data_IF_960933142309
#
_entry.id   IF_960933142309
#
_cell.length_a   1.000
_cell.length_b   1.000
_cell.length_c   1.000
_cell.angle_alpha   90.00
_cell.angle_beta   90.00
_cell.angle_gamma   90.00
#
_symmetry.space_group_name_H-M   'P 1'
#
loop_
_entity.id
_entity.type
_entity.pdbx_description
1 polymer ?
#
# COMPACT_ATOMS: atom_id res chain seq x y z
N UNK A 1 -13.34 24.95 3.62
CA UNK A 1 -11.57 24.10 2.93
C UNK A 1 -11.69 22.74 4.27
N UNK A 2 -11.59 21.38 4.19
CA UNK A 2 -11.75 20.36 4.65
C UNK A 2 -9.89 20.70 5.64
N UNK A 3 -10.28 20.98 7.27
CA UNK A 3 -8.92 20.82 7.61
C UNK A 3 -8.44 19.46 7.69
N UNK A 4 -8.11 18.57 7.15
CA UNK A 4 -7.35 17.72 6.80
C UNK A 4 -5.79 17.34 6.91
N UNK A 5 -4.85 17.20 8.15
CA UNK A 5 -3.66 17.31 8.00
C UNK A 5 -3.58 15.78 6.55
N UNK A 6 -2.02 16.17 6.08
CA UNK A 6 -1.89 15.28 5.47
C UNK A 6 -0.55 14.45 5.60
N UNK A 7 -0.34 13.39 5.67
CA UNK A 7 0.79 12.59 5.77
C UNK A 7 1.58 11.84 4.63
N UNK A 8 2.78 12.25 4.18
CA UNK A 8 3.19 10.61 3.57
C UNK A 8 3.92 9.70 3.97
N UNK A 9 4.31 8.53 3.49
CA UNK A 9 4.57 7.53 4.58
C UNK A 9 5.85 6.81 3.10
N UNK A 10 7.03 7.11 3.61
CA UNK A 10 8.19 6.56 2.70
C UNK A 10 9.30 5.60 3.26
N UNK A 11 10.01 4.66 2.70
CA UNK A 11 10.86 4.25 3.34
C UNK A 11 11.83 3.93 1.90
N UNK A 12 12.17 3.54 0.80
CA UNK A 12 13.09 2.83 -0.29
C UNK A 12 12.60 3.32 -1.07
N UNK A 13 11.95 4.01 -1.16
CA UNK A 13 11.19 4.66 -2.95
C UNK A 13 11.73 5.40 -3.75
N UNK A 14 12.23 5.26 -4.38
CA UNK A 14 13.63 6.11 -5.33
C UNK A 14 13.32 7.89 -5.46
N UNK A 15 11.73 7.97 -6.17
CA UNK A 15 11.15 8.92 -6.50
C UNK A 15 10.24 9.63 -5.27
N UNK A 16 10.27 9.29 -3.75
CA UNK A 16 9.65 9.38 -3.02
C UNK A 16 9.48 10.77 -2.88
N UNK A 17 10.95 11.81 -2.81
CA UNK A 17 10.64 12.84 -2.81
C UNK A 17 9.93 13.81 -3.92
N UNK A 18 10.10 13.45 -5.28
CA UNK A 18 9.45 13.80 -6.10
C UNK A 18 7.69 14.14 -5.62
N UNK A 19 7.45 12.47 -5.26
CA UNK A 19 5.90 12.56 -5.18
C UNK A 19 5.51 13.16 -4.09
N UNK A 20 6.04 13.34 -2.66
CA UNK A 20 6.07 14.29 -1.80
C UNK A 20 5.61 15.85 -2.29
N UNK A 21 6.41 16.05 -3.03
CA UNK A 21 6.07 17.42 -3.26
C UNK A 21 4.93 17.50 -4.78
N UNK A 22 4.92 16.36 -5.24
CA UNK A 22 3.89 16.59 -6.10
C UNK A 22 2.21 16.47 -5.39
N UNK A 23 2.31 15.83 -4.32
CA UNK A 23 1.08 15.56 -3.39
C UNK A 23 1.02 16.70 -2.40
N UNK A 24 2.12 17.72 -2.12
CA UNK A 24 1.82 18.69 -1.23
C UNK A 24 1.18 19.77 -2.45
N UNK A 25 1.92 19.72 -3.91
CA UNK A 25 0.87 20.71 -4.70
C UNK A 25 -0.75 20.10 -5.15
N UNK A 26 -0.79 19.09 -5.42
CA UNK A 26 -2.33 19.19 -5.29
C UNK A 26 -3.38 18.44 -5.15
N UNK A 27 -2.95 18.95 -3.21
CA UNK A 27 -3.96 18.87 -2.09
C UNK A 27 -3.72 20.26 -1.98
N UNK A 28 -2.99 21.22 -2.47
CA UNK A 28 -2.71 22.72 -2.11
C UNK A 28 -2.67 23.29 -0.69
N UNK A 29 -2.14 22.00 0.32
CA UNK A 29 -1.93 22.24 1.86
C UNK A 29 -0.21 21.71 2.07
N UNK A 30 0.17 21.71 3.09
CA UNK A 30 1.45 21.24 3.66
C UNK A 30 1.36 19.63 3.76
N UNK A 31 2.24 18.52 2.97
CA UNK A 31 2.17 17.25 3.96
C UNK A 31 3.26 16.93 4.87
N UNK A 32 2.69 16.37 6.16
CA UNK A 32 4.20 15.90 6.51
C UNK A 32 5.02 15.02 6.19
N UNK A 33 5.94 13.92 6.43
CA UNK A 33 6.55 13.19 5.89
C UNK A 33 7.26 12.39 7.02
N UNK A 34 6.74 11.25 7.13
CA UNK A 34 7.67 10.23 7.82
C UNK A 34 8.64 9.12 6.61
N UNK A 35 9.45 9.02 7.10
CA UNK A 35 10.79 8.33 5.89
C UNK A 35 11.63 7.68 7.19
N UNK A 36 11.61 6.59 6.70
CA UNK A 36 12.85 5.14 6.50
C UNK A 36 12.22 4.29 8.17
N UNK A 37 11.19 4.60 8.66
CA UNK A 37 10.50 4.44 9.69
C UNK A 37 10.25 2.56 9.72
N UNK A 38 11.28 1.58 9.89
CA UNK A 38 10.76 0.25 10.15
C UNK A 38 9.76 -0.22 10.61
N UNK A 39 9.00 -0.84 9.92
CA UNK A 39 7.77 -1.71 10.79
C UNK A 39 6.48 -0.59 10.25
N UNK A 40 5.71 -1.29 9.48
CA UNK A 40 4.12 -0.90 8.97
C UNK A 40 3.68 -0.13 9.94
N UNK A 41 2.74 -1.00 10.89
CA UNK A 41 2.63 -0.37 11.96
C UNK A 41 3.14 0.55 12.84
N UNK A 42 4.35 0.55 12.78
CA UNK A 42 4.69 1.84 14.03
C UNK A 42 4.61 2.99 13.06
N UNK A 43 4.65 2.94 11.15
CA UNK A 43 4.40 4.23 10.27
C UNK A 43 3.43 4.68 10.34
N UNK A 44 2.23 3.67 10.60
CA UNK A 44 0.89 4.43 11.11
C UNK A 44 0.35 4.95 12.46
N UNK A 45 1.25 4.28 13.31
CA UNK A 45 0.99 5.19 14.96
C UNK A 45 1.97 6.48 14.31
N UNK A 46 2.93 6.65 14.14
CA UNK A 46 3.90 7.27 14.52
C UNK A 46 2.77 8.89 13.15
N UNK A 47 2.47 8.38 12.28
CA UNK A 47 1.56 9.31 11.75
C UNK A 47 0.45 9.84 12.21
N UNK A 48 -0.32 9.21 13.31
CA UNK A 48 -1.08 9.71 13.80
C UNK A 48 -0.43 10.23 14.91
N UNK A 49 0.51 9.77 15.82
CA UNK A 49 1.56 10.70 16.71
C UNK A 49 1.66 12.64 15.80
N UNK A 50 1.79 12.59 15.02
CA UNK A 50 2.66 13.74 14.52
C UNK A 50 1.09 14.90 13.60
N UNK A 51 0.35 13.97 13.80
CA UNK A 51 -0.85 14.60 13.46
C UNK A 51 -1.69 15.18 14.35
N UNK A 52 -2.73 16.36 14.31
CA UNK A 52 -3.23 17.36 14.70
C UNK A 52 -4.59 16.79 14.75
N UNK A 53 -4.98 17.10 13.47
CA UNK A 53 -6.42 16.51 13.44
C UNK A 53 -7.12 15.17 13.85
N UNK A 54 -8.43 14.86 13.96
CA UNK A 54 -8.69 13.77 14.03
C UNK A 54 -8.86 12.56 13.38
N UNK A 55 -9.18 13.48 12.03
CA UNK A 55 -8.78 12.96 10.58
C UNK A 55 -7.61 13.44 10.21
N UNK A 56 -7.05 12.43 8.94
CA UNK A 56 -5.90 13.00 8.76
C UNK A 56 -6.23 11.91 6.78
N UNK A 57 -5.12 12.87 6.17
CA UNK A 57 -4.85 12.15 4.86
C UNK A 57 -3.19 11.07 5.05
N UNK A 58 -3.64 9.60 4.26
CA UNK A 58 -2.24 9.06 4.17
C UNK A 58 -1.93 8.60 2.67
N UNK A 59 -0.88 8.81 2.48
CA UNK A 59 -0.39 8.61 0.98
C UNK A 59 0.87 7.56 1.09
N UNK A 60 1.08 6.56 0.60
CA UNK A 60 2.14 6.02 0.56
C UNK A 60 3.13 6.70 -0.19
N UNK A 61 4.51 6.08 -0.02
CA UNK A 61 5.65 6.94 -0.85
C UNK A 61 5.94 6.69 -2.67
N UNK A 62 5.05 5.70 -2.97
CA UNK A 62 5.25 5.32 -4.21
C UNK A 62 4.07 5.43 -4.86
N UNK A 63 2.57 6.66 -4.51
CA UNK A 63 1.75 7.00 -4.67
C UNK A 63 1.77 8.53 -5.89
N UNK A 64 1.21 8.32 -7.06
CA UNK A 64 1.01 9.44 -7.73
C UNK A 64 -0.25 9.60 -7.59
N UNK A 65 -0.77 10.84 -6.56
CA UNK A 65 -2.02 11.50 -6.74
C UNK A 65 -2.42 12.16 -8.15
N UNK A 66 -3.49 12.42 -8.23
CA UNK A 66 -4.29 12.43 -9.54
C UNK A 66 -4.13 14.10 -9.55
N UNK A 67 -3.89 14.83 -10.74
CA UNK A 67 -4.36 15.94 -10.43
C UNK A 67 -5.36 16.40 -10.94
N UNK A 68 -6.76 15.81 -11.24
CA UNK A 68 -7.96 16.19 -10.43
C UNK A 68 -8.66 15.80 -9.19
N UNK A 69 -7.66 15.54 -8.45
CA UNK A 69 -8.25 15.40 -7.27
C UNK A 69 -8.56 15.96 -6.15
N UNK A 70 -9.67 16.62 -5.93
CA UNK A 70 -10.71 17.16 -5.45
C UNK A 70 -10.43 17.40 -3.91
N UNK A 71 -9.62 17.94 -2.82
CA UNK A 71 -9.46 17.55 -1.68
C UNK A 71 -10.73 18.54 -1.14
N UNK A 72 -11.39 19.12 -1.54
CA UNK A 72 -12.59 20.12 -1.25
C UNK A 72 -13.93 19.21 -1.37
N UNK A 73 -13.82 18.01 -2.27
CA UNK A 73 -14.85 17.24 -2.31
C UNK A 73 -15.04 15.57 -0.90
N UNK A 74 -13.58 16.25 -0.04
CA UNK A 74 -13.89 14.91 1.06
C UNK A 74 -14.18 15.12 1.49
N UNK A 75 -15.35 14.13 2.06
CA UNK A 75 -16.84 14.12 2.94
C UNK A 75 -15.74 13.67 4.21
N UNK A 76 -15.82 14.24 6.24
CA UNK A 76 -15.06 13.36 6.74
C UNK A 76 -15.62 12.06 6.98
N UNK A 77 -15.45 11.30 7.90
CA UNK A 77 -15.65 9.83 8.31
C UNK A 77 -16.56 9.68 9.15
N UNK A 78 -17.87 9.43 8.59
CA UNK A 78 -18.70 8.86 9.21
C UNK A 78 -18.29 8.31 10.77
N UNK A 79 -19.52 8.28 11.53
CA UNK A 79 -19.36 7.38 13.01
C UNK A 79 -19.07 5.65 12.85
N UNK A 80 -18.08 5.47 13.32
CA UNK A 80 -17.63 3.96 13.74
C UNK A 80 -16.98 3.56 12.21
N UNK A 81 -16.49 4.60 11.03
CA UNK A 81 -15.86 4.20 10.05
C UNK A 81 -14.09 4.88 10.51
N UNK A 82 -13.24 3.85 10.66
CA UNK A 82 -11.90 3.44 10.63
C UNK A 82 -10.94 4.44 9.70
N UNK A 83 -11.48 4.48 8.59
CA UNK A 83 -10.69 4.47 7.22
C UNK A 83 -11.44 4.76 5.80
N UNK A 84 -10.66 5.34 5.00
CA UNK A 84 -11.59 5.39 3.65
C UNK A 84 -10.23 5.20 3.34
N UNK A 85 -10.43 4.23 1.82
CA UNK A 85 -9.54 4.01 0.94
C UNK A 85 -10.01 4.19 -0.43
N UNK A 86 -9.29 4.93 -1.11
CA UNK A 86 -9.36 5.75 -3.08
C UNK A 86 -8.65 4.57 -3.34
N UNK A 87 -9.32 3.86 -4.72
CA UNK A 87 -8.47 2.96 -5.80
C UNK A 87 -7.56 4.44 -6.60
N UNK A 88 -6.70 3.25 -7.02
CA UNK A 88 -4.75 3.43 -7.48
C UNK A 88 -4.89 2.78 -8.72
N UNK A 89 -4.90 3.16 -9.94
CA UNK A 89 -4.26 2.50 -11.06
C UNK A 89 -3.18 1.92 -10.77
N UNK A 90 -2.99 0.40 -10.41
CA UNK A 90 -1.60 -0.18 -11.27
C UNK A 90 -1.49 0.30 -12.51
N UNK A 91 -0.52 0.66 -13.08
CA UNK A 91 -0.03 0.82 -14.48
C UNK A 91 0.59 -0.40 -14.94
N UNK A 92 1.18 -1.56 -14.45
CA UNK A 92 1.70 -2.66 -14.94
C UNK A 92 0.82 -3.94 -15.47
N UNK A 93 -0.38 -3.99 -14.64
CA UNK A 93 -1.01 -4.93 -15.27
C UNK A 93 -3.17 -3.97 -15.50
N UNK A 94 -3.11 -3.37 -14.98
CA UNK A 94 -4.44 -2.15 -14.96
C UNK A 94 -5.41 -2.27 -14.34
N UNK A 95 -5.02 -3.27 -13.03
CA UNK A 95 -6.12 -3.14 -11.79
C UNK A 95 -6.18 -1.93 -11.20
N UNK A 96 -7.41 -1.12 -10.68
CA UNK A 96 -8.15 -0.75 -10.36
C UNK A 96 -8.90 -0.66 -9.00
N UNK A 97 -8.16 -0.56 -7.87
CA UNK A 97 -8.66 -1.16 -6.76
C UNK A 97 -7.76 -0.59 -5.33
N UNK A 98 -8.10 -0.94 -4.61
CA UNK A 98 -7.77 -0.53 -3.04
C UNK A 98 -6.26 -0.53 -2.46
N UNK A 99 -5.47 -1.40 -3.40
CA UNK A 99 -4.13 -1.60 -3.44
C UNK A 99 -3.21 -0.17 -3.69
N UNK A 100 -1.98 0.13 -2.75
CA UNK A 100 -2.02 1.48 -2.59
C UNK A 100 -2.26 2.14 -2.23
N UNK A 101 -2.01 3.36 -2.13
CA UNK A 101 -2.48 5.35 -2.47
C UNK A 101 -2.92 5.79 -1.01
N UNK A 102 -3.84 6.84 -1.66
CA UNK A 102 -4.84 7.75 -0.68
C UNK A 102 -5.35 6.92 0.36
N UNK A 103 -5.83 7.13 1.35
CA UNK A 103 -5.90 7.28 2.49
C UNK A 103 -6.87 8.41 3.75
N UNK A 104 -8.24 8.52 3.71
CA UNK A 104 -8.33 9.25 4.96
C UNK A 104 -8.34 8.07 6.15
N UNK A 105 -7.93 8.45 7.31
CA UNK A 105 -7.89 7.84 8.83
C UNK A 105 -8.59 8.63 9.97
N UNK A 106 -9.28 7.86 10.79
CA UNK A 106 -9.47 8.67 12.00
C UNK A 106 -7.91 8.08 13.17
N UNK A 107 -7.43 9.18 13.56
CA UNK A 107 -6.11 9.46 14.62
C UNK A 107 -6.92 8.07 15.61
N UNK A 108 -8.23 8.76 15.84
CA UNK A 108 -8.02 7.48 17.27
C UNK A 108 -8.06 6.36 17.00
N UNK A 109 -8.65 5.43 15.89
CA UNK A 109 -8.63 4.33 14.98
C UNK A 109 -7.47 3.28 15.51
N UNK A 110 -6.17 4.25 14.77
CA UNK A 110 -4.53 3.87 14.77
C UNK A 110 -3.98 3.73 16.32
N UNK A 111 -4.17 4.27 17.43
CA UNK A 111 -3.76 4.44 18.71
C UNK A 111 -4.86 2.89 19.17
N UNK A 112 -5.33 2.13 18.83
CA UNK A 112 -6.42 0.85 18.91
C UNK A 112 -5.71 -0.27 17.96
N UNK A 113 -4.74 -0.04 16.88
CA UNK A 113 -4.61 -1.14 16.23
C UNK A 113 -4.05 -2.53 16.76
N UNK A 114 -4.68 -3.43 16.31
CA UNK A 114 -4.37 -4.47 16.96
C UNK A 114 -3.60 -5.23 15.56
N UNK A 115 -3.80 -6.54 16.30
CA UNK A 115 -2.19 -7.52 15.67
C UNK A 115 -2.68 -8.45 14.20
N UNK A 116 -3.95 -8.15 13.72
CA UNK A 116 -3.99 -8.44 12.47
C UNK A 116 -2.84 -7.85 11.08
N UNK A 117 -2.57 -9.17 10.26
CA UNK A 117 -1.36 -8.70 9.20
C UNK A 117 -1.68 -7.41 8.30
N UNK A 118 -2.99 -7.65 8.15
CA UNK A 118 -3.64 -6.48 7.50
C UNK A 118 -4.04 -5.51 7.94
N UNK A 119 -3.18 -3.85 8.16
CA UNK A 119 -3.10 -2.65 9.04
C UNK A 119 -5.15 -2.50 9.19
N UNK A 120 -5.68 -2.54 7.58
CA UNK A 120 -6.91 -2.52 7.62
C UNK A 120 -7.84 -3.01 8.68
N UNK A 121 -7.61 -4.74 8.27
CA UNK A 121 -8.20 -5.56 9.27
C UNK A 121 -8.00 -5.46 10.71
N UNK A 122 -6.70 -4.80 11.09
CA UNK A 122 -6.49 -4.40 12.06
C UNK A 122 -6.88 -3.37 12.98
N UNK A 123 -8.06 -2.42 12.11
CA UNK A 123 -8.62 -1.58 12.89
C UNK A 123 -9.72 -1.82 13.65
N UNK A 124 -10.23 -0.88 14.36
CA UNK A 124 -11.75 -1.31 15.56
C UNK A 124 -12.67 -0.83 14.93
N UNK A 125 -12.67 -0.27 13.33
CA UNK A 125 -13.63 0.39 12.66
C UNK A 125 -13.98 -0.09 11.59
N UNK A 126 -14.87 -0.37 10.34
CA UNK A 126 -15.33 -0.05 9.35
C UNK A 126 -14.64 0.67 8.67
N UNK A 127 -13.67 0.02 7.18
CA UNK A 127 -13.40 0.65 6.48
C UNK A 127 -14.51 1.00 5.10
N UNK A 128 -14.08 1.85 4.43
CA UNK A 128 -14.87 2.31 3.30
C UNK A 128 -14.17 2.12 2.09
N UNK A 129 -14.76 1.79 0.94
CA UNK A 129 -14.27 2.04 -0.68
C UNK A 129 -14.38 2.81 -1.14
N UNK A 130 -13.90 3.81 -2.08
CA UNK A 130 -14.43 4.68 -2.55
C UNK A 130 -14.41 4.49 -4.47
N UNK A 131 -15.33 4.13 -5.11
CA UNK A 131 -15.19 3.73 -6.33
C UNK A 131 -14.31 4.80 -7.07
N UNK A 132 -14.04 6.04 -6.51
CA UNK A 132 -13.37 7.05 -7.44
C UNK A 132 -11.89 6.73 -7.56
N UNK A 133 -10.57 6.92 -8.56
CA UNK A 133 -9.80 7.15 -9.11
C UNK A 133 -9.04 7.93 -8.56
N UNK A 134 -8.11 8.05 -6.84
CA UNK A 134 -7.17 9.34 -6.43
C UNK A 134 -5.98 9.10 -7.51
N UNK A 135 -5.60 8.28 -7.94
CA UNK A 135 -3.85 8.35 -8.61
C UNK A 135 -3.24 6.83 -9.05
N UNK A 136 -2.51 6.78 -9.37
CA UNK A 136 -1.47 5.36 -9.93
C UNK A 136 -0.60 5.22 -8.49
N UNK A 137 -0.60 3.83 -8.65
CA UNK A 137 0.91 3.14 -7.88
C UNK A 137 1.85 3.00 -8.71
N UNK A 138 3.22 3.78 -8.26
CA UNK A 138 4.31 3.04 -8.94
C UNK A 138 5.28 2.50 -8.40
N UNK A 139 4.35 1.13 -8.47
CA UNK A 139 5.37 0.22 -7.78
C UNK A 139 6.73 -0.17 -8.69
N UNK A 140 6.90 0.38 -9.60
CA UNK A 140 7.66 0.36 -11.10
C UNK A 140 9.31 0.97 -10.49
N UNK A 141 9.34 1.59 -9.55
CA UNK A 141 10.71 2.62 -9.19
C UNK A 141 12.01 1.47 -9.57
N UNK A 142 11.80 0.85 -9.02
CA UNK A 142 12.83 -0.67 -9.24
C UNK A 142 12.80 -2.04 -9.92
N UNK A 143 13.47 -2.81 -9.73
CA UNK A 143 13.33 -4.24 -10.06
C UNK A 143 12.67 -5.12 -8.58
N UNK A 144 13.11 -4.65 -7.54
CA UNK A 144 13.13 -4.77 -5.94
C UNK A 144 11.75 -4.03 -5.34
N UNK A 145 11.40 -2.75 -6.24
CA UNK A 145 10.14 -2.21 -5.47
C UNK A 145 8.83 -2.94 -6.39
N UNK A 146 9.12 -3.23 -7.87
CA UNK A 146 8.03 -3.84 -8.58
C UNK A 146 8.12 -5.20 -8.11
N UNK A 147 9.04 -5.99 -7.58
CA UNK A 147 8.96 -8.02 -6.94
C UNK A 147 7.95 -7.79 -5.77
N UNK A 148 8.82 -6.74 -5.09
CA UNK A 148 7.74 -6.45 -3.71
C UNK A 148 6.61 -6.47 -3.68
N UNK A 149 6.06 -5.79 -4.40
CA UNK A 149 4.74 -5.01 -4.56
C UNK A 149 4.18 -6.44 -5.26
N UNK A 150 4.60 -6.75 -6.07
CA UNK A 150 3.94 -8.56 -6.85
C UNK A 150 3.81 -9.06 -5.56
N UNK A 151 5.01 -9.72 -4.86
CA UNK A 151 4.92 -10.65 -3.87
C UNK A 151 4.19 -10.21 -2.79
N UNK A 152 3.96 -8.90 -1.90
CA UNK A 152 3.61 -8.78 -0.50
C UNK A 152 1.59 -8.99 -0.87
N UNK A 153 1.35 -8.51 -2.34
CA UNK A 153 0.17 -8.50 -2.58
C UNK A 153 -0.51 -9.48 -2.92
N UNK A 154 -0.17 -10.66 -3.86
CA UNK A 154 -0.49 -12.24 -3.74
C UNK A 154 -0.49 -12.61 -3.28
N UNK A 155 0.42 -12.52 -2.38
CA UNK A 155 0.67 -13.28 -0.83
C UNK A 155 -0.29 -13.08 0.32
N UNK A 156 -0.97 -11.84 -0.02
CA UNK A 156 -2.21 -11.72 0.69
C UNK A 156 -3.47 -11.92 -0.03
N UNK A 157 -3.30 -11.58 -0.93
CA UNK A 157 -4.62 -12.50 -1.74
C UNK A 157 -5.06 -13.74 -1.86
N UNK A 158 -3.42 -14.47 -2.07
CA UNK A 158 -3.79 -15.81 -1.84
C UNK A 158 -4.06 -16.85 -0.53
N UNK A 159 -3.92 -15.78 0.59
CA UNK A 159 -4.38 -15.91 2.04
C UNK A 159 -5.02 -15.66 2.55
N UNK A 160 -6.57 -15.12 1.34
CA UNK A 160 -7.44 -14.74 1.78
C UNK A 160 -7.83 -13.90 2.22
N UNK A 161 -9.27 -12.40 1.89
CA UNK A 161 -9.68 -11.55 2.36
C UNK A 161 -9.81 -11.50 4.41
N UNK A 162 -8.96 -10.78 5.13
CA UNK A 162 -9.05 -10.43 6.33
C UNK A 162 -11.00 -9.52 6.61
N UNK A 163 -10.99 -9.03 5.72
CA UNK A 163 -12.27 -7.86 5.36
C UNK A 163 -13.07 -8.08 4.18
N UNK A 164 -12.96 -9.29 3.57
CA UNK A 164 -14.41 -9.71 3.00
C UNK A 164 -14.71 -9.77 1.37
N UNK A 165 -13.17 -9.86 0.97
CA UNK A 165 -13.21 -9.71 -0.34
C UNK A 165 -13.74 -11.40 -1.01
N UNK A 166 -14.67 -11.16 -2.19
CA UNK A 166 -14.86 -12.55 -2.79
C UNK A 166 -14.05 -12.97 -3.65
N UNK A 167 -13.68 -15.10 -3.36
CA UNK A 167 -12.43 -15.26 -3.73
C UNK A 167 -12.49 -15.61 -5.45
N UNK A 168 -13.57 -15.08 -6.10
CA UNK A 168 -13.68 -15.15 -7.42
C UNK A 168 -12.70 -13.71 -7.79
N UNK A 169 -12.89 -13.10 -7.19
CA UNK A 169 -12.26 -11.17 -7.30
C UNK A 169 -10.44 -11.30 -7.00
N UNK A 170 -10.47 -12.13 -6.17
CA UNK A 170 -9.09 -12.62 -5.58
C UNK A 170 -8.20 -13.10 -6.66
N UNK A 171 -9.08 -14.35 -7.33
CA UNK A 171 -8.51 -15.75 -7.76
C UNK A 171 -8.29 -14.49 -9.69
N UNK A 172 -9.13 -13.99 -10.03
CA UNK A 172 -8.69 -12.84 -10.87
C UNK A 172 -7.89 -11.82 -10.77
N UNK A 173 -7.52 -11.30 -9.64
CA UNK A 173 -6.51 -10.20 -9.14
C UNK A 173 -5.20 -11.13 -9.18
N UNK A 174 -5.18 -12.04 -8.56
CA UNK A 174 -4.36 -12.88 -8.66
C UNK A 174 -3.33 -13.42 -10.25
N UNK A 175 -4.34 -13.76 -10.95
CA UNK A 175 -4.21 -14.05 -12.45
C UNK A 175 -3.58 -12.73 -12.90
N UNK A 176 -4.35 -11.81 -12.89
CA UNK A 176 -3.20 -10.43 -13.68
C UNK A 176 -2.64 -9.80 -12.96
N UNK A 177 -2.12 -10.43 -11.50
CA UNK A 177 -0.69 -10.16 -11.15
C UNK A 177 0.33 -11.37 -12.11
N UNK A 178 0.05 -12.27 -12.08
CA UNK A 178 1.09 -13.67 -12.58
C UNK A 178 0.78 -13.72 -13.99
N UNK A 179 0.27 -13.57 -14.67
CA UNK A 179 -0.02 -13.97 -16.47
C UNK A 179 0.77 -13.49 -17.01
N UNK A 180 1.32 -11.87 -16.44
CA UNK A 180 2.42 -10.48 -16.82
C UNK A 180 2.05 -9.69 -16.73
N UNK A 181 3.00 -8.66 -16.74
CA UNK A 181 2.65 -7.20 -16.55
C UNK A 181 3.33 -6.59 -17.97
N UNK A 182 2.82 -5.28 -18.04
CA UNK A 182 3.59 -4.45 -18.92
C UNK A 182 4.39 -3.00 -18.61
N UNK A 183 5.03 -3.35 -18.49
CA UNK A 183 6.30 -2.04 -18.83
C UNK A 183 7.54 -1.94 -18.35
N UNK A 184 7.98 -0.76 -17.23
CA UNK A 184 9.16 -1.28 -16.75
C UNK A 184 9.31 -2.00 -15.47
N UNK A 185 10.38 -2.86 -15.84
CA UNK A 185 10.22 -3.90 -14.54
C UNK A 185 9.10 -4.78 -14.19
N UNK A 186 8.26 -5.00 -15.42
CA UNK A 186 7.01 -5.48 -15.37
C UNK A 186 7.25 -7.54 -14.82
N UNK A 187 8.71 -8.09 -15.23
CA UNK A 187 9.06 -9.21 -15.32
C UNK A 187 9.60 -9.06 -13.81
N UNK A 188 10.13 -8.42 -13.12
CA UNK A 188 10.55 -8.53 -11.78
C UNK A 188 8.56 -8.24 -11.02
N UNK A 189 8.00 -7.79 -10.95
CA UNK A 189 6.26 -7.91 -10.54
C UNK A 189 5.69 -8.94 -10.71
N UNK A 190 6.02 -9.67 -11.89
CA UNK A 190 5.42 -10.49 -12.47
C UNK A 190 5.91 -12.03 -11.52
N UNK A 191 7.16 -12.11 -11.27
CA UNK A 191 7.91 -12.77 -10.95
C UNK A 191 7.85 -13.23 -9.24
N UNK A 192 7.81 -11.71 -8.67
CA UNK A 192 7.79 -11.41 -7.13
C UNK A 192 5.48 -12.12 -6.47
N UNK A 193 4.99 -11.89 -7.98
CA UNK A 193 3.48 -11.99 -7.71
C UNK A 193 3.36 -13.80 -7.36
N UNK A 194 3.83 -14.25 -8.90
CA UNK A 194 3.92 -15.81 -8.72
C UNK A 194 4.49 -16.62 -7.26
N UNK A 195 6.26 -15.76 -7.03
CA UNK A 195 6.40 -16.02 -5.80
C UNK A 195 5.92 -16.03 -4.19
N UNK A 196 4.76 -14.50 -4.27
CA UNK A 196 4.46 -14.67 -3.12
C UNK A 196 2.87 -15.57 -3.27
N UNK A 197 1.99 -16.28 -4.27
CA UNK A 197 1.22 -16.92 -4.36
C UNK A 197 2.19 -18.70 -3.68
N UNK A 198 3.54 -18.85 -3.92
CA UNK A 198 3.94 -20.20 -3.58
C UNK A 198 4.51 -19.85 -1.95
N UNK A 199 4.59 -18.71 -1.22
CA UNK A 199 4.75 -18.14 -0.21
C UNK A 199 3.56 -18.94 0.52
N UNK A 200 2.67 -18.10 0.44
CA UNK A 200 1.08 -18.58 0.59
C UNK A 200 0.46 -20.11 0.87
N UNK A 201 1.05 -20.62 -0.33
CA UNK A 201 0.75 -22.26 0.09
C UNK A 201 1.41 -22.50 1.26
N UNK A 202 2.93 -22.55 1.18
CA UNK A 202 3.89 -22.54 2.20
C UNK A 202 3.40 -22.23 3.44
N UNK A 203 2.69 -20.84 3.71
CA UNK A 203 2.62 -19.99 4.96
C UNK A 203 1.19 -20.76 5.64
N UNK A 204 0.48 -21.25 4.78
CA UNK A 204 -0.43 -22.24 5.12
C UNK A 204 -0.50 -23.42 6.42
N UNK A 205 0.20 -23.65 6.18
CA UNK A 205 1.09 -24.65 7.39
C UNK A 205 1.47 -24.26 8.53
N UNK A 206 1.80 -22.99 8.59
CA UNK A 206 3.18 -22.19 9.25
C UNK A 206 2.41 -20.35 9.19
N UNK A 207 1.23 -20.08 9.89
CA UNK A 207 0.76 -18.72 9.83
C UNK A 207 1.67 -17.65 9.97
N UNK A 208 2.56 -17.94 11.16
CA UNK A 208 3.65 -17.02 11.73
C UNK A 208 4.46 -16.36 10.76
N UNK A 209 4.56 -16.75 9.25
CA UNK A 209 5.51 -16.74 8.61
C UNK A 209 4.72 -15.54 7.54
N UNK A 210 3.52 -14.89 7.67
CA UNK A 210 3.10 -13.99 7.45
C UNK A 210 3.88 -12.86 8.26
N UNK A 211 4.51 -12.71 9.07
CA UNK A 211 4.95 -11.72 9.95
C UNK A 211 6.25 -11.53 8.92
N UNK A 212 6.49 -12.10 8.82
CA UNK A 212 8.03 -11.06 7.38
C UNK A 212 7.79 -10.56 6.44
N UNK A 213 6.59 -10.67 6.23
CA UNK A 213 5.86 -10.14 4.66
C UNK A 213 5.96 -8.39 5.28
N UNK A 214 5.84 -8.01 6.58
CA UNK A 214 6.29 -6.34 6.91
C UNK A 214 7.54 -5.84 7.04
N UNK A 215 8.26 -6.78 7.06
CA UNK A 215 10.03 -6.89 7.37
C UNK A 215 11.15 -6.42 6.12
N UNK A 216 11.39 -5.31 5.84
CA UNK A 216 12.26 -5.03 4.63
C UNK A 216 13.32 -5.52 4.66
N UNK A 217 14.06 -5.89 5.82
CA UNK A 217 15.44 -6.69 5.67
C UNK A 217 14.91 -8.43 5.32
N UNK A 218 14.33 -8.52 5.98
CA UNK A 218 13.94 -10.14 5.15
C UNK A 218 13.12 -9.98 3.58
N UNK A 219 12.27 -9.12 3.44
CA UNK A 219 12.06 -9.06 1.78
C UNK A 219 13.14 -8.58 0.61
N UNK A 220 14.38 -8.02 1.33
CA UNK A 220 14.88 -7.50 0.46
C UNK A 220 16.33 -9.13 0.14
N UNK A 221 16.31 -9.59 1.80
CA UNK A 221 17.01 -10.91 1.61
C UNK A 221 16.98 -12.07 0.75
N UNK A 222 14.95 -11.75 0.40
CA UNK A 222 14.65 -12.70 -0.32
C UNK A 222 14.56 -12.47 -1.76
N UNK A 223 14.54 -11.51 -2.11
CA UNK A 223 14.16 -10.70 -3.34
C UNK A 223 16.13 -10.99 -4.31
N UNK A 224 17.38 -10.74 -3.21
CA UNK A 224 18.72 -10.70 -3.35
C UNK A 224 18.81 -12.27 -3.77
N UNK A 225 18.33 -13.40 -2.78
CA UNK A 225 18.88 -14.68 -3.09
C UNK A 225 17.75 -15.56 -4.18
N UNK A 226 16.89 -14.85 -4.61
CA UNK A 226 16.21 -15.60 -6.06
C UNK A 226 16.05 -14.55 -7.09
N UNK A 227 17.21 -13.45 -6.84
CA UNK A 227 17.16 -12.78 -8.09
C UNK A 227 18.27 -11.75 -8.05
N UNK A 228 19.83 -11.98 -7.70
CA UNK A 228 21.10 -11.58 -7.69
C UNK A 228 21.30 -10.58 -8.70
N UNK A 229 21.01 -10.78 -10.23
CA UNK A 229 21.50 -9.96 -11.29
C UNK A 229 20.64 -9.04 -11.67
N UNK A 230 19.71 -9.03 -10.64
CA UNK A 230 18.07 -8.31 -11.26
C UNK A 230 19.00 -6.73 -9.92
N UNK A 231 19.03 -7.37 -9.20
CA UNK A 231 19.72 -6.88 -7.39
C UNK A 231 20.74 -5.59 -7.98
N UNK A 232 21.33 -5.94 -8.81
CA UNK A 232 23.05 -5.38 -9.15
C UNK A 232 22.54 -4.02 -10.22
N UNK A 233 21.56 -4.54 -10.87
CA UNK A 233 20.83 -3.44 -12.05
C UNK A 233 20.26 -2.06 -11.84
N UNK A 234 20.02 -2.17 -10.60
CA UNK A 234 18.98 -1.14 -10.00
C UNK A 234 19.86 0.20 -9.12
#
# INVERSE_FOLDING_TARGET
MSDFDAVMLSYDEPIADQLHARLQRVLGTRVKRLHGVQGMRRAYRLAAEVTDSEQFLLADGDFVIATEFDLGSVAPLAEGVAMRVWRARNPLNGLIYGYGGLKLIRRSALRQLGDAVDVLAALPGRAEFVADVAGTTRINQSPYHAWKAGFRECAMLARGSEYGMDDGEATERIKAWTDGAEGEYADSATAGAREGVAFAAEAAHFPHLFDQLNDPAWLFSRFTAGHAEQAVAG
#
